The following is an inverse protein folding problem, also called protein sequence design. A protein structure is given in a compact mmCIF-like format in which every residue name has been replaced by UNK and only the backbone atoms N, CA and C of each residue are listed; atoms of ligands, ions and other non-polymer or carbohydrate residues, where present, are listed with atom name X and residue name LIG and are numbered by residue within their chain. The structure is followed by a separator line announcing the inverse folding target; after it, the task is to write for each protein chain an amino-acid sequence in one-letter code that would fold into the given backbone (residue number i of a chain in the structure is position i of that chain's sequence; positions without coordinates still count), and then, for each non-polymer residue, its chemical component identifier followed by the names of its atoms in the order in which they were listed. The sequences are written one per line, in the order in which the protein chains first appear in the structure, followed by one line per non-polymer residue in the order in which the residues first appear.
data_IF_042584536720
#
_entry.id   IF_042584536720
#
_cell.length_a   1.000
_cell.length_b   1.000
_cell.length_c   1.000
_cell.angle_alpha   90.00
_cell.angle_beta   90.00
_cell.angle_gamma   90.00
#
_symmetry.space_group_name_H-M   'P 1'
#
loop_
_entity.id
_entity.type
_entity.pdbx_description
1 polymer ?
#
# COMPACT_ATOMS: atom_id res chain seq x y z
N UNK A 1 -9.79 25.32 -26.41
CA UNK A 1 -11.03 24.12 -25.86
C UNK A 1 -11.31 23.82 -24.64
N UNK A 2 -12.41 24.16 -23.89
CA UNK A 2 -12.87 24.07 -22.43
C UNK A 2 -12.39 22.93 -21.38
N UNK A 3 -12.41 22.19 -22.27
CA UNK A 3 -11.82 20.30 -21.70
C UNK A 3 -10.72 19.90 -21.62
N UNK A 4 -10.13 19.47 -20.32
CA UNK A 4 -8.90 19.24 -20.38
C UNK A 4 -8.91 17.83 -19.72
N UNK A 5 -8.25 16.63 -20.37
CA UNK A 5 -8.28 15.43 -19.90
C UNK A 5 -6.63 15.02 -19.64
N UNK A 6 -6.19 14.10 -18.72
CA UNK A 6 -4.90 13.58 -18.39
C UNK A 6 -4.72 12.43 -18.36
N UNK A 7 -3.57 11.47 -19.09
CA UNK A 7 -3.17 10.30 -18.63
C UNK A 7 -1.83 10.32 -18.48
N UNK A 8 -1.31 8.74 -17.49
CA UNK A 8 0.39 9.11 -17.57
C UNK A 8 0.72 7.82 -17.44
N UNK A 9 2.05 7.67 -17.36
CA UNK A 9 2.58 6.33 -17.78
C UNK A 9 4.21 6.24 -16.69
N UNK A 10 4.48 5.13 -16.01
CA UNK A 10 3.88 4.04 -16.01
C UNK A 10 2.37 3.54 -14.98
N UNK A 11 2.25 4.90 -14.26
CA UNK A 11 1.01 4.63 -13.64
C UNK A 11 0.20 5.93 -12.77
N UNK A 12 -1.12 6.19 -12.59
CA UNK A 12 -1.04 7.27 -12.52
C UNK A 12 -1.16 7.82 -11.06
N UNK A 13 -0.08 7.36 -10.30
CA UNK A 13 -0.06 7.66 -8.52
C UNK A 13 1.34 8.07 -8.44
N UNK A 14 2.20 8.92 -9.55
CA UNK A 14 3.37 9.67 -9.27
C UNK A 14 4.48 8.35 -10.10
N UNK A 15 4.10 7.62 -10.40
CA UNK A 15 5.18 7.20 -11.47
C UNK A 15 5.67 5.63 -10.75
N UNK A 16 6.58 5.13 -11.17
CA UNK A 16 7.24 3.58 -10.96
C UNK A 16 8.65 3.87 -9.68
N UNK A 17 8.85 2.84 -9.08
CA UNK A 17 9.67 2.93 -8.02
C UNK A 17 10.51 1.66 -8.06
N UNK A 18 11.46 1.77 -7.90
CA UNK A 18 12.66 0.43 -7.01
C UNK A 18 13.93 0.88 -6.67
N UNK A 19 14.87 0.13 -5.97
CA UNK A 19 16.14 0.30 -5.70
C UNK A 19 17.25 -0.09 -6.64
N UNK A 20 16.92 0.48 -7.83
CA UNK A 20 17.82 0.71 -8.79
C UNK A 20 18.34 1.94 -9.49
N UNK A 21 19.19 1.65 -10.66
CA UNK A 21 20.09 2.72 -11.06
C UNK A 21 18.96 3.26 -12.45
N UNK A 22 20.22 3.55 -13.28
CA UNK A 22 19.21 4.25 -14.31
C UNK A 22 18.60 3.38 -15.69
N UNK A 23 18.88 2.33 -15.20
CA UNK A 23 18.21 1.23 -16.59
C UNK A 23 17.35 0.81 -15.85
N UNK A 24 16.65 1.15 -15.02
CA UNK A 24 15.34 1.13 -14.74
C UNK A 24 14.20 1.97 -14.92
N UNK A 25 14.76 3.18 -15.40
CA UNK A 25 14.34 3.84 -16.59
C UNK A 25 14.26 3.48 -17.79
N UNK A 26 15.11 2.94 -18.40
CA UNK A 26 15.35 2.63 -20.10
C UNK A 26 13.81 1.91 -20.10
N UNK A 27 13.92 0.51 -18.96
CA UNK A 27 13.45 -0.73 -18.74
C UNK A 27 11.64 -0.19 -18.94
N UNK A 28 11.41 0.76 -18.45
CA UNK A 28 9.98 1.08 -18.86
C UNK A 28 9.44 1.67 -19.46
N UNK A 29 10.54 1.84 -20.92
CA UNK A 29 10.03 2.31 -22.14
C UNK A 29 9.12 3.60 -22.65
N UNK A 30 9.38 4.32 -21.75
CA UNK A 30 8.46 5.82 -21.90
C UNK A 30 8.33 6.27 -23.00
N UNK A 31 8.96 6.39 -23.96
CA UNK A 31 9.16 6.51 -25.00
C UNK A 31 8.67 6.19 -26.62
N UNK A 32 8.32 4.43 -26.22
CA UNK A 32 7.37 3.79 -26.89
C UNK A 32 5.84 3.73 -26.09
N UNK A 33 6.07 3.97 -24.67
CA UNK A 33 4.42 3.99 -24.54
C UNK A 33 3.93 5.61 -24.65
N UNK A 34 4.71 6.88 -24.78
CA UNK A 34 3.81 7.73 -25.20
C UNK A 34 2.42 8.12 -26.20
N UNK A 35 2.73 7.41 -27.80
CA UNK A 35 1.65 7.23 -28.25
C UNK A 35 0.38 7.03 -27.97
N UNK A 36 0.08 5.76 -27.16
CA UNK A 36 -0.97 5.00 -26.41
C UNK A 36 -1.80 5.77 -25.22
N UNK A 37 -0.48 6.85 -24.50
CA UNK A 37 -0.87 7.79 -23.29
C UNK A 37 -1.53 8.28 -23.72
N UNK A 38 -1.17 9.41 -25.19
CA UNK A 38 -1.72 10.66 -26.45
C UNK A 38 -3.64 9.99 -26.66
N UNK A 39 -3.23 8.79 -26.85
CA UNK A 39 -4.37 8.06 -27.72
C UNK A 39 -5.24 8.11 -26.41
N UNK A 40 -5.15 7.61 -25.19
CA UNK A 40 -6.06 7.43 -24.36
C UNK A 40 -6.69 8.54 -24.13
N UNK A 41 -5.47 9.82 -23.71
CA UNK A 41 -6.30 10.88 -23.04
C UNK A 41 -7.21 11.38 -24.53
N UNK A 42 -6.68 11.83 -25.36
CA UNK A 42 -7.63 12.02 -26.59
C UNK A 42 -9.33 11.14 -26.14
N UNK A 43 -9.03 9.82 -25.94
CA UNK A 43 -10.24 9.27 -26.19
C UNK A 43 -11.10 9.80 -24.73
N UNK A 44 -10.23 10.00 -23.68
CA UNK A 44 -11.20 10.39 -22.86
C UNK A 44 -12.08 11.85 -22.73
N UNK A 45 -11.87 12.68 -23.97
CA UNK A 45 -11.98 13.91 -23.98
C UNK A 45 -13.45 13.55 -24.97
N UNK A 46 -14.23 12.60 -24.78
CA UNK A 46 -15.18 12.20 -25.56
C UNK A 46 -16.61 11.02 -24.98
N UNK A 47 -15.42 10.43 -23.95
CA UNK A 47 -15.81 9.25 -23.36
C UNK A 47 -17.11 9.81 -22.51
N UNK A 48 -18.11 8.85 -22.34
CA UNK A 48 -19.39 8.92 -21.73
C UNK A 48 -19.11 8.77 -19.90
N UNK A 49 -20.01 9.43 -18.99
CA UNK A 49 -20.14 8.78 -17.98
C UNK A 49 -20.39 7.43 -17.58
N UNK A 50 -19.65 6.53 -16.57
CA UNK A 50 -20.07 5.96 -16.06
C UNK A 50 -21.55 6.20 -16.00
N UNK A 51 -22.30 5.13 -16.17
CA UNK A 51 -23.72 5.07 -16.11
C UNK A 51 -23.57 4.04 -14.23
N UNK A 52 -24.67 5.47 -14.05
CA UNK A 52 -25.28 5.02 -12.43
C UNK A 52 -25.72 3.15 -12.30
N UNK A 53 -24.95 2.66 -11.16
CA UNK A 53 -25.69 1.56 -11.27
C UNK A 53 -24.99 0.55 -10.07
N UNK A 54 -25.41 -0.78 -9.81
CA UNK A 54 -24.73 -1.65 -9.33
C UNK A 54 -23.83 -2.73 -10.02
N UNK A 55 -22.28 -2.83 -9.90
CA UNK A 55 -21.72 -3.16 -10.66
C UNK A 55 -20.72 -4.20 -10.37
N UNK A 56 -20.43 -5.38 -10.75
CA UNK A 56 -18.79 -5.73 -10.11
C UNK A 56 -17.77 -5.29 -10.79
N UNK A 57 -16.57 -4.85 -10.01
CA UNK A 57 -15.42 -4.13 -10.38
C UNK A 57 -14.48 -5.32 -10.49
N UNK A 58 -13.67 -4.91 -11.86
CA UNK A 58 -12.21 -5.49 -11.72
C UNK A 58 -11.02 -4.00 -11.80
N UNK A 59 -10.27 -3.79 -10.63
CA UNK A 59 -9.58 -3.04 -10.24
C UNK A 59 -8.21 -3.34 -11.03
N UNK A 60 -7.26 -2.35 -11.48
CA UNK A 60 -6.40 -2.08 -12.61
C UNK A 60 -5.76 -2.47 -11.05
N UNK A 61 -3.79 -2.73 -10.98
CA UNK A 61 -3.22 -2.82 -10.29
C UNK A 61 -2.52 -1.74 -9.83
N UNK A 62 -3.09 -0.44 -10.74
CA UNK A 62 -2.57 1.09 -10.18
C UNK A 62 -3.72 1.55 -9.07
N UNK A 63 -5.35 1.43 -9.69
CA UNK A 63 -5.71 1.88 -8.84
C UNK A 63 -5.99 0.78 -7.35
N UNK A 64 -5.41 -0.53 -7.65
CA UNK A 64 -5.76 -1.31 -6.87
C UNK A 64 -4.60 -0.98 -5.44
N UNK A 65 -3.53 -0.60 -5.97
CA UNK A 65 -2.15 -0.26 -4.74
C UNK A 65 -3.00 1.18 -3.91
N UNK A 66 -3.56 2.00 -4.45
CA UNK A 66 -4.10 3.18 -3.91
C UNK A 66 -4.90 2.45 -1.95
N UNK A 67 -5.83 1.31 -3.17
CA UNK A 67 -7.37 0.92 -1.84
C UNK A 67 -6.48 0.16 -1.36
N UNK A 68 -5.17 -0.61 -1.72
CA UNK A 68 -4.64 -1.01 -0.02
C UNK A 68 -3.75 0.17 0.70
N UNK A 69 -3.25 0.58 0.00
CA UNK A 69 -2.46 1.94 0.66
C UNK A 69 -3.70 2.59 2.32
N UNK A 70 -4.94 2.80 1.51
CA UNK A 70 -5.73 3.79 2.54
C UNK A 70 -6.15 2.58 3.31
N UNK A 71 -6.86 1.63 2.52
CA UNK A 71 -7.93 0.58 3.19
C UNK A 71 -6.95 -0.54 4.07
N UNK A 72 -5.65 -0.95 3.65
CA UNK A 72 -4.80 -1.95 4.34
C UNK A 72 -3.71 -1.47 5.07
N UNK A 73 -3.06 -0.77 4.47
CA UNK A 73 -2.16 0.18 5.20
C UNK A 73 -1.60 0.55 6.35
N UNK A 74 -2.50 2.17 6.16
CA UNK A 74 -2.71 3.08 7.23
C UNK A 74 -3.30 2.22 8.26
N UNK A 75 -4.48 1.69 8.17
CA UNK A 75 -5.08 1.41 9.15
C UNK A 75 -4.80 -0.30 10.46
N UNK A 76 -3.51 -0.41 9.48
CA UNK A 76 -2.91 -1.04 10.86
C UNK A 76 -1.30 -0.89 11.10
N UNK A 77 -1.40 0.55 11.13
CA UNK A 77 -0.13 1.38 11.76
C UNK A 77 -1.10 1.43 13.40
N UNK A 78 -0.30 0.81 14.41
CA UNK A 78 -0.49 0.20 15.52
C UNK A 78 -0.52 2.16 16.45
N UNK A 79 0.56 2.74 15.87
CA UNK A 79 0.21 4.57 16.93
C UNK A 79 -0.98 4.89 16.18
N UNK A 80 -1.94 4.59 15.18
CA UNK A 80 -3.24 5.26 15.00
C UNK A 80 -4.28 4.49 15.42
N UNK A 81 -3.87 3.10 15.66
CA UNK A 81 -4.79 2.25 16.20
C UNK A 81 -4.47 2.31 17.72
N UNK A 82 -3.84 2.78 18.19
CA UNK A 82 -3.76 3.47 19.69
C UNK A 82 -4.48 5.27 20.05
N UNK A 83 -3.97 5.51 19.07
CA UNK A 83 -4.44 7.54 18.67
C UNK A 83 -3.32 8.31 18.79
N UNK A 84 -2.32 7.98 18.66
CA UNK A 84 -1.04 8.54 18.80
C UNK A 84 -0.95 9.66 17.97
N UNK A 85 -1.54 9.13 16.72
CA UNK A 85 -1.63 10.07 15.26
C UNK A 85 -3.09 10.88 14.99
N UNK A 86 -3.81 10.41 16.17
CA UNK A 86 -5.35 10.88 15.84
C UNK A 86 -5.35 12.73 15.30
N UNK A 87 -4.64 13.62 15.48
CA UNK A 87 -4.55 14.50 15.31
C UNK A 87 -3.93 15.16 14.29
N UNK A 88 -3.08 14.21 13.46
CA UNK A 88 -2.55 14.58 12.19
C UNK A 88 -2.95 13.82 10.91
N UNK A 89 -3.59 12.49 11.66
CA UNK A 89 -3.61 11.55 10.38
C UNK A 89 -4.69 10.08 10.58
N UNK A 90 -5.65 10.87 11.65
CA UNK A 90 -6.81 10.30 12.34
C UNK A 90 -6.52 8.92 12.86
N UNK A 91 -7.66 8.41 13.19
CA UNK A 91 -7.18 6.84 13.96
C UNK A 91 -7.70 5.78 13.32
N UNK A 92 -8.02 4.39 13.81
CA UNK A 92 -8.11 3.21 12.96
C UNK A 92 -9.49 2.67 13.84
N UNK A 93 -10.19 1.87 12.90
CA UNK A 93 -11.45 1.27 13.16
C UNK A 93 -10.78 -0.47 13.26
N UNK A 94 -9.26 -0.86 13.30
CA UNK A 94 -9.03 -2.10 13.48
C UNK A 94 -8.45 -1.88 14.84
N UNK A 95 -9.05 -2.03 16.11
CA UNK A 95 -8.85 -2.03 17.30
C UNK A 95 -8.27 -3.40 17.98
N UNK A 96 -7.58 -3.65 18.72
CA UNK A 96 -6.98 -4.94 19.11
C UNK A 96 -7.79 -6.29 19.34
N UNK A 97 -8.72 -6.10 20.05
CA UNK A 97 -9.80 -6.90 20.21
C UNK A 97 -11.10 -7.75 18.89
N UNK A 98 -10.46 -7.10 17.65
CA UNK A 98 -10.58 -7.45 16.02
C UNK A 98 -9.72 -8.61 15.52
N UNK A 99 -8.22 -8.25 15.69
CA UNK A 99 -7.39 -9.30 15.37
C UNK A 99 -8.02 -10.72 15.73
N UNK A 100 -7.51 -11.54 15.21
CA UNK A 100 -8.30 -13.31 14.75
C UNK A 100 -9.53 -13.44 15.14
N UNK A 101 -10.41 -12.15 14.78
CA UNK A 101 -11.88 -12.43 15.08
C UNK A 101 -12.68 -11.08 13.65
N UNK A 102 -12.12 -10.29 13.22
CA UNK A 102 -12.47 -9.88 12.20
C UNK A 102 -12.51 -9.92 10.41
N UNK A 103 -13.36 -10.69 10.12
CA UNK A 103 -12.98 -10.81 8.63
C UNK A 103 -13.34 -9.30 7.91
N UNK A 104 -12.27 -9.30 7.44
CA UNK A 104 -11.73 -7.96 6.25
C UNK A 104 -11.98 -7.84 5.27
N UNK A 105 -12.09 -9.23 4.68
CA UNK A 105 -12.47 -9.66 3.37
C UNK A 105 -12.60 -11.22 2.98
N UNK A 106 -12.88 -11.81 1.32
CA UNK A 106 -13.43 -12.88 1.60
C UNK A 106 -12.24 -13.82 1.62
N UNK A 107 -12.38 -15.04 1.58
CA UNK A 107 -10.87 -16.03 1.92
C UNK A 107 -9.66 -16.50 1.13
N UNK A 108 -10.48 -16.01 0.19
CA UNK A 108 -9.13 -16.08 -0.79
C UNK A 108 -8.22 -14.56 -0.81
N UNK A 109 -8.24 -13.77 -0.07
CA UNK A 109 -7.48 -12.35 0.38
C UNK A 109 -6.19 -12.84 1.11
N UNK A 110 -4.96 -12.59 1.03
CA UNK A 110 -4.00 -12.33 2.06
C UNK A 110 -3.17 -11.23 1.46
N UNK A 111 -2.88 -10.81 2.83
CA UNK A 111 -2.05 -9.54 2.96
C UNK A 111 -0.97 -9.38 3.70
N UNK A 112 0.23 -8.94 3.17
CA UNK A 112 1.41 -8.97 3.76
C UNK A 112 1.94 -7.60 3.63
N UNK A 113 2.78 -7.18 4.56
CA UNK A 113 2.85 -5.98 5.06
C UNK A 113 4.83 -6.61 5.16
N UNK A 114 6.11 -6.66 4.20
CA UNK A 114 7.00 -6.98 3.88
C UNK A 114 7.90 -5.38 3.83
N UNK A 115 8.92 -5.57 4.72
CA UNK A 115 9.72 -4.55 4.65
C UNK A 115 11.23 -5.28 4.03
N UNK A 116 11.26 -6.84 3.69
CA UNK A 116 12.60 -7.45 3.52
C UNK A 116 12.66 -7.59 2.00
N UNK A 117 11.02 -7.45 0.80
CA UNK A 117 11.30 -7.55 -0.55
C UNK A 117 12.42 -7.01 -1.21
N UNK A 118 13.52 -7.80 -2.13
CA UNK A 118 14.79 -7.46 -2.63
C UNK A 118 14.11 -6.42 -3.52
N UNK A 119 14.75 -5.30 -3.47
CA UNK A 119 14.88 -4.40 -4.28
C UNK A 119 13.41 -2.99 -4.30
N UNK A 120 12.50 -3.73 -3.63
CA UNK A 120 11.41 -2.91 -3.23
C UNK A 120 11.50 -1.39 -2.35
N UNK A 121 11.09 -0.16 -2.77
CA UNK A 121 10.70 0.96 -2.17
C UNK A 121 10.66 0.74 -0.54
N UNK A 122 9.63 0.06 -0.21
CA UNK A 122 9.73 0.09 1.09
C UNK A 122 10.82 -1.06 2.11
N UNK A 123 11.87 -1.46 1.89
CA UNK A 123 12.74 -2.55 2.27
C UNK A 123 13.83 -1.64 2.46
N UNK A 124 14.07 -1.98 3.67
CA UNK A 124 15.43 -2.00 4.35
C UNK A 124 15.89 -2.84 4.83
N UNK A 125 17.41 -2.46 5.63
CA UNK A 125 18.34 -3.46 6.46
C UNK A 125 17.81 -3.26 8.30
N UNK A 126 17.11 -1.76 8.52
CA UNK A 126 16.86 -1.98 9.91
C UNK A 126 16.02 -0.56 9.80
N UNK A 127 15.29 -0.18 10.48
CA UNK A 127 14.30 0.57 10.76
C UNK A 127 14.91 1.84 11.93
N UNK A 128 14.60 2.83 12.22
CA UNK A 128 15.04 3.95 12.38
C UNK A 128 15.22 3.69 14.44
N UNK A 129 14.49 2.78 14.67
CA UNK A 129 14.70 1.85 15.88
C UNK A 129 15.80 0.65 16.24
N UNK A 130 16.22 0.71 14.93
CA UNK A 130 17.67 -0.55 14.93
C UNK A 130 16.61 -1.93 14.83
N UNK A 131 15.69 -1.84 14.89
CA UNK A 131 14.68 -3.34 14.67
C UNK A 131 14.75 -3.59 12.82
N UNK A 132 15.43 -5.19 12.72
CA UNK A 132 15.07 -5.71 11.71
C UNK A 132 13.76 -5.62 11.33
N UNK A 133 13.21 -5.37 9.69
CA UNK A 133 12.02 -5.35 9.51
C UNK A 133 11.78 -7.09 9.04
N UNK A 134 10.92 -7.20 9.00
CA UNK A 134 10.07 -8.48 8.94
C UNK A 134 8.97 -8.88 7.80
N UNK A 135 8.55 -9.77 7.48
CA UNK A 135 7.22 -10.22 6.35
C UNK A 135 6.41 -10.22 7.55
N UNK A 136 5.31 -9.31 7.74
CA UNK A 136 4.43 -9.52 8.43
C UNK A 136 2.99 -9.97 8.16
N UNK A 137 2.42 -10.93 8.32
CA UNK A 137 0.55 -10.98 7.84
C UNK A 137 -0.12 -10.02 8.35
N UNK A 138 -1.19 -9.40 7.85
CA UNK A 138 -1.71 -8.53 7.78
C UNK A 138 -3.40 -9.28 7.79
N UNK A 139 -3.60 -9.43 6.59
CA UNK A 139 -4.91 -10.28 6.52
C UNK A 139 -4.24 -11.62 5.62
N UNK A 140 -4.77 -13.04 6.88
CA UNK A 140 -4.46 -14.37 6.24
C UNK A 140 -6.14 -15.27 6.12
N UNK A 141 -5.91 -15.79 4.72
CA UNK A 141 -7.62 -15.92 4.61
C UNK A 141 -8.74 -15.14 4.60
N UNK A 142 -8.51 -14.17 4.01
CA UNK A 142 -9.40 -12.93 5.08
C UNK A 142 -9.44 -12.70 5.90
N UNK A 143 -9.00 -12.95 7.51
CA UNK A 143 -9.03 -12.88 8.35
C UNK A 143 -7.89 -11.59 8.57
N UNK A 144 -8.39 -10.82 9.55
CA UNK A 144 -7.54 -9.49 9.83
C UNK A 144 -6.05 -10.48 11.01
N UNK A 145 -5.17 -10.67 11.12
CA UNK A 145 -4.31 -11.21 12.04
C UNK A 145 -3.13 -10.50 12.26
N UNK A 146 -2.64 -9.37 11.89
CA UNK A 146 -1.47 -8.08 12.56
C UNK A 146 -1.76 -6.78 11.98
N UNK A 147 -0.77 -6.71 12.56
CA UNK A 147 -0.35 -4.87 12.73
C UNK A 147 1.04 -4.53 12.46
N UNK A 148 2.05 -3.53 11.98
CA UNK A 148 3.04 -2.96 11.59
C UNK A 148 3.27 -2.00 13.05
N UNK A 149 4.21 -2.78 13.51
CA UNK A 149 4.26 -2.04 15.26
C UNK A 149 5.73 -1.02 15.46
N UNK A 150 6.22 -0.50 16.27
CA UNK A 150 7.19 0.15 17.25
C UNK A 150 7.38 -0.61 17.98
N UNK A 151 8.34 -0.32 18.77
CA UNK A 151 8.99 -0.83 20.24
C UNK A 151 8.13 -0.77 21.06
N UNK A 152 7.29 0.99 21.41
CA UNK A 152 6.63 0.79 22.15
C UNK A 152 4.75 0.46 22.09
N UNK A 153 4.83 0.46 20.96
CA UNK A 153 3.21 -0.28 20.53
C UNK A 153 3.33 -1.46 20.41
N UNK A 154 4.21 -2.40 20.26
CA UNK A 154 4.55 -3.85 20.35
C UNK A 154 4.36 -3.99 21.83
N UNK A 155 5.06 -3.42 22.61
CA UNK A 155 4.90 -4.01 24.23
C UNK A 155 3.81 -3.69 24.77
N UNK A 156 3.11 -2.59 24.22
CA UNK A 156 1.45 -2.35 24.52
C UNK A 156 0.45 -3.82 24.45
N UNK A 157 0.83 -4.47 23.16
CA UNK A 157 0.59 -5.95 23.01
C UNK A 157 1.30 -7.14 23.52
N UNK A 158 2.16 -7.12 24.39
CA UNK A 158 3.13 -8.13 24.91
C UNK A 158 3.90 -8.95 23.39
N UNK A 159 4.05 -7.57 22.73
CA UNK A 159 4.88 -8.17 20.98
C UNK A 159 6.00 -7.59 20.70
N UNK A 160 6.70 -8.22 20.21
CA UNK A 160 8.18 -7.56 19.67
C UNK A 160 7.88 -6.52 18.61
N UNK A 161 8.67 -5.53 18.49
CA UNK A 161 8.43 -4.60 17.01
C UNK A 161 8.61 -5.52 15.68
N UNK A 162 7.53 -5.41 14.82
CA UNK A 162 8.10 -5.79 13.21
C UNK A 162 9.01 -5.06 12.55
N UNK A 163 9.83 -3.47 12.69
CA UNK A 163 10.58 -2.94 12.41
C UNK A 163 9.86 -2.32 11.22
N UNK A 164 8.81 -1.34 11.62
CA UNK A 164 8.13 -0.80 10.99
C UNK A 164 8.31 0.67 11.04
N UNK A 165 9.52 1.32 11.76
CA UNK A 165 9.48 2.46 12.45
C UNK A 165 10.58 3.50 11.67
N UNK A 166 9.78 4.29 10.86
CA UNK A 166 10.64 5.22 10.19
C UNK A 166 10.20 7.01 10.31
N UNK A 167 11.14 8.01 9.89
CA UNK A 167 11.13 9.17 10.45
C UNK A 167 11.45 9.72 9.04
N UNK A 168 10.88 10.77 9.08
CA UNK A 168 10.45 11.93 7.57
C UNK A 168 11.92 12.12 7.64
N UNK A 169 13.03 12.73 8.20
CA UNK A 169 14.16 13.43 8.32
C UNK A 169 14.80 12.79 9.35
N UNK A 170 16.29 13.35 9.53
CA UNK A 170 17.25 12.83 10.56
C UNK A 170 16.80 13.96 11.96
N UNK A 171 16.11 15.06 11.83
CA UNK A 171 15.16 15.88 13.14
C UNK A 171 13.86 15.65 13.18
N UNK A 172 13.18 14.74 12.58
CA UNK A 172 12.05 13.85 12.94
C UNK A 172 11.71 13.03 13.94
N UNK A 173 10.69 12.97 14.85
CA UNK A 173 10.77 11.36 15.51
C UNK A 173 10.13 10.44 14.69
N UNK A 174 10.75 9.32 14.37
CA UNK A 174 10.17 8.05 13.85
C UNK A 174 8.69 8.09 14.45
N UNK A 175 8.36 7.67 13.28
CA UNK A 175 6.59 6.84 13.30
C UNK A 175 6.66 5.45 12.53
N UNK A 176 5.27 4.91 13.06
CA UNK A 176 5.49 3.67 12.35
C UNK A 176 4.73 3.66 10.82
N UNK A 177 5.44 3.76 9.84
CA UNK A 177 5.50 4.00 8.37
C UNK A 177 5.27 2.53 7.38
N UNK A 178 4.18 2.88 6.69
CA UNK A 178 4.56 1.02 5.59
C UNK A 178 5.03 1.13 4.87
N UNK A 179 5.79 -0.39 5.19
CA UNK A 179 6.54 -1.35 4.15
C UNK A 179 6.10 -1.32 3.19
N UNK A 180 6.55 -2.16 2.22
CA UNK A 180 5.82 -2.88 1.19
C UNK A 180 4.55 -3.74 1.52
N UNK A 181 3.50 -3.14 1.14
CA UNK A 181 2.04 -4.06 1.31
C UNK A 181 1.61 -4.75 0.27
N UNK A 182 1.66 -6.34 0.05
CA UNK A 182 1.81 -6.73 -0.89
C UNK A 182 -0.03 -7.72 -0.65
N UNK A 183 -0.84 -7.81 -1.84
CA UNK A 183 -1.63 -8.66 -2.33
C UNK A 183 -1.01 -9.80 -2.61
N UNK A 184 -1.56 -10.95 -2.19
CA UNK A 184 -0.88 -12.54 -2.62
C UNK A 184 -1.21 -12.75 -3.95
N UNK A 185 -1.38 -13.22 -4.83
CA UNK A 185 -2.29 -14.24 -6.28
C UNK A 185 -3.08 -15.43 -5.42
N UNK A 186 -4.16 -15.03 -5.62
CA UNK A 186 -5.29 -16.49 -5.18
C UNK A 186 -4.82 -17.69 -5.94
N UNK A 187 -4.93 -18.21 -4.99
CA UNK A 187 -4.99 -19.79 -5.56
C UNK A 187 -5.40 -20.20 -6.80
N UNK A 188 -6.68 -19.81 -7.09
CA UNK A 188 -7.23 -19.69 -8.53
C UNK A 188 -6.61 -19.18 -9.75
N UNK A 189 -5.98 -19.29 -10.64
CA UNK A 189 -5.42 -18.77 -12.02
C UNK A 189 -6.97 -17.83 -12.02
N UNK A 190 -6.47 -17.05 -12.89
CA UNK A 190 -7.53 -15.66 -13.40
C UNK A 190 -7.99 -16.37 -14.44
N UNK A 191 -9.29 -16.14 -14.88
CA UNK A 191 -10.44 -16.66 -15.80
C UNK A 191 -9.84 -16.51 -17.11
#
# INVERSE_FOLDING_TARGET
GSEIQTRSFPTGHGGDFAQRGYEFIREMGLAEAAPGVLEEALALLSAPPVPEGDYDIILGSDQLCLQMHESCGHPVELDRVFGDEISLAGGSFLTPDKRGSFHYASDLVNIYADGTSPGALGSYGYDDEGVKPRRVPIVEEGLFVGYMSSRESAALLGEESNGCMRADSWGRIPLIRMVNINLEPGGRGAP
#
